data_IF_239282989380
#
_entry.id   IF_239282989380
#
_cell.length_a   1.000
_cell.length_b   1.000
_cell.length_c   1.000
_cell.angle_alpha   90.00
_cell.angle_beta   90.00
_cell.angle_gamma   90.00
#
_symmetry.space_group_name_H-M   'P 1'
#
loop_
_entity.id
_entity.type
_entity.pdbx_description
1 polymer ?
#
# COMPACT_ATOMS: atom_id res chain seq x y z
N UNK A 1 3.82 -3.26 -14.11
CA UNK A 1 3.26 -1.36 -13.95
C UNK A 1 3.58 -1.21 -12.65
N UNK A 2 4.34 0.04 -12.69
CA UNK A 2 4.44 0.52 -11.21
C UNK A 2 3.14 1.87 -11.56
N UNK A 3 2.63 2.10 -10.17
CA UNK A 3 1.20 2.71 -10.08
C UNK A 3 2.41 4.54 -10.32
N UNK A 4 1.34 5.32 -11.40
CA UNK A 4 2.18 6.48 -11.40
C UNK A 4 1.94 7.21 -9.76
N UNK A 5 3.30 7.50 -9.52
CA UNK A 5 3.60 8.19 -8.04
C UNK A 5 2.44 9.31 -7.96
N UNK A 6 1.81 9.73 -8.51
CA UNK A 6 1.18 10.92 -8.23
C UNK A 6 -0.44 10.21 -7.44
N UNK A 7 -0.97 9.08 -8.32
CA UNK A 7 -2.45 7.77 -8.31
C UNK A 7 -1.95 7.93 -7.18
N UNK A 8 -0.46 6.97 -6.86
CA UNK A 8 -0.67 5.72 -5.46
C UNK A 8 -0.71 6.84 -4.69
N UNK A 9 0.42 7.83 -4.02
CA UNK A 9 -0.42 8.84 -3.01
C UNK A 9 -1.45 9.25 -2.87
N UNK A 10 -2.29 9.56 -3.79
CA UNK A 10 -3.41 9.35 -3.34
C UNK A 10 -4.23 8.29 -3.34
N UNK A 11 -4.19 7.38 -3.16
CA UNK A 11 -5.02 5.97 -3.26
C UNK A 11 -4.48 5.87 -1.58
N UNK A 12 -3.02 5.87 -1.18
CA UNK A 12 -2.78 5.82 -0.12
C UNK A 12 -3.12 6.58 1.12
N UNK A 13 -2.70 8.19 0.61
CA UNK A 13 -3.62 9.01 1.72
C UNK A 13 -5.21 8.82 1.83
N UNK A 14 -6.00 8.52 1.10
CA UNK A 14 -7.00 7.92 1.06
C UNK A 14 -7.70 6.85 2.24
N UNK A 15 -6.37 5.70 1.84
CA UNK A 15 -6.94 4.68 2.77
C UNK A 15 -6.10 4.59 3.87
N UNK A 16 -5.48 5.31 4.03
CA UNK A 16 -4.37 5.06 5.63
C UNK A 16 -4.44 6.65 6.38
N UNK A 17 -4.47 6.82 7.39
CA UNK A 17 -4.23 7.62 8.29
C UNK A 17 -3.14 7.97 8.60
N UNK A 18 -2.43 6.95 8.97
CA UNK A 18 -1.27 6.97 9.35
C UNK A 18 -0.03 7.16 8.37
N UNK A 19 1.23 8.28 8.83
CA UNK A 19 2.22 7.97 7.57
C UNK A 19 3.09 6.46 7.45
N UNK A 20 3.05 5.89 8.76
CA UNK A 20 3.88 4.80 8.58
C UNK A 20 3.55 3.58 7.79
N UNK A 21 1.85 3.98 7.89
CA UNK A 21 0.91 2.52 7.73
C UNK A 21 1.20 2.97 6.05
N UNK A 22 1.31 4.19 4.93
CA UNK A 22 1.49 4.88 3.83
C UNK A 22 2.94 4.20 3.40
N UNK A 23 3.93 4.70 4.22
CA UNK A 23 5.00 4.04 3.93
C UNK A 23 5.30 3.07 3.88
N UNK A 24 4.75 1.75 4.69
CA UNK A 24 5.11 0.84 4.55
C UNK A 24 4.47 -0.09 3.37
N UNK A 25 3.24 0.69 3.25
CA UNK A 25 2.27 0.17 1.79
C UNK A 25 3.50 0.67 0.36
N UNK A 26 3.63 1.69 0.39
CA UNK A 26 4.62 2.28 -0.47
C UNK A 26 5.91 1.86 -1.11
N UNK A 27 6.51 0.85 0.44
CA UNK A 27 7.81 0.41 0.09
C UNK A 27 7.40 -1.20 0.02
N UNK A 28 6.57 -1.75 -0.02
CA UNK A 28 5.79 -3.25 -0.38
C UNK A 28 6.13 -2.80 -1.85
N UNK A 29 5.02 -2.14 -2.53
CA UNK A 29 4.39 -1.77 -3.96
C UNK A 29 5.90 -1.27 -5.15
N UNK A 30 6.88 -0.65 -3.92
CA UNK A 30 7.96 -0.22 -5.20
C UNK A 30 8.79 -0.69 -5.20
N UNK A 31 8.48 -2.14 -4.28
CA UNK A 31 10.04 -3.23 -3.78
C UNK A 31 11.13 -2.86 -3.36
N UNK A 32 11.07 -1.74 -2.03
CA UNK A 32 12.27 -1.24 -1.53
C UNK A 32 12.15 -2.13 -0.64
N UNK A 33 11.53 -3.10 -0.21
CA UNK A 33 11.69 -3.96 0.98
C UNK A 33 11.76 -5.69 -0.01
N UNK A 34 12.40 -6.31 0.79
CA UNK A 34 12.86 -8.05 0.66
C UNK A 34 11.18 -8.58 0.92
N UNK A 35 10.30 -7.91 1.99
CA UNK A 35 9.29 -8.60 2.39
C UNK A 35 8.21 -7.68 3.17
N UNK A 36 7.06 -7.81 3.17
CA UNK A 36 5.99 -7.36 4.05
C UNK A 36 6.48 -7.25 5.59
N UNK A 37 7.37 -8.76 6.08
CA UNK A 37 7.55 -8.38 7.31
C UNK A 37 8.84 -7.41 8.04
N UNK A 38 9.86 -7.54 6.63
CA UNK A 38 10.64 -6.42 6.47
C UNK A 38 10.33 -5.28 6.94
N UNK A 39 9.01 -4.52 6.13
CA UNK A 39 8.92 -3.28 6.10
C UNK A 39 8.02 -2.94 7.41
N UNK A 40 7.16 -3.93 8.13
CA UNK A 40 6.56 -3.68 10.01
C UNK A 40 7.72 -3.63 10.20
N UNK A 41 8.85 -4.12 10.34
CA UNK A 41 10.15 -3.78 11.26
C UNK A 41 10.24 -2.46 11.23
N UNK A 42 10.78 -1.94 9.55
CA UNK A 42 10.94 -0.88 9.33
C UNK A 42 10.07 -0.23 9.41
N UNK A 43 9.22 -0.10 9.92
CA UNK A 43 8.10 1.46 10.19
C UNK A 43 7.43 1.17 11.22
N UNK A 44 8.19 0.21 12.40
CA UNK A 44 7.63 -0.12 13.58
C UNK A 44 5.70 0.15 13.70
N UNK A 45 5.53 -1.09 12.68
CA UNK A 45 4.23 -1.61 12.46
C UNK A 45 3.97 -3.33 12.67
N UNK A 46 3.00 -3.49 14.05
CA UNK A 46 2.91 -4.39 14.54
C UNK A 46 2.68 -5.82 13.31
N UNK A 47 3.45 -6.67 13.69
CA UNK A 47 3.39 -8.22 12.72
C UNK A 47 2.20 -8.45 12.90
N UNK A 48 2.18 -8.60 10.78
CA UNK A 48 0.80 -8.83 10.23
C UNK A 48 0.12 -7.66 9.63
N UNK A 49 0.44 -6.78 10.57
CA UNK A 49 -0.68 -5.50 10.34
C UNK A 49 -0.66 -5.28 8.53
N UNK A 50 0.65 -5.34 8.43
CA UNK A 50 1.54 -4.84 7.14
C UNK A 50 0.79 -6.00 5.82
N UNK A 51 0.37 -6.78 6.31
CA UNK A 51 0.02 -7.84 5.21
C UNK A 51 -1.77 -7.29 4.98
N UNK A 52 -2.35 -6.86 6.28
CA UNK A 52 -3.66 -6.06 6.17
C UNK A 52 -3.76 -5.21 5.42
N UNK A 53 -2.54 -4.47 5.58
CA UNK A 53 -2.65 -2.93 4.78
C UNK A 53 -2.73 -3.57 3.28
N UNK A 54 -1.93 -4.24 2.63
CA UNK A 54 -1.43 -4.98 1.32
C UNK A 54 -2.47 -4.89 1.36
N UNK A 55 -3.58 -6.16 1.60
CA UNK A 55 -4.86 -6.66 1.20
C UNK A 55 -5.79 -5.74 1.07
N UNK A 56 -6.09 -4.68 1.49
CA UNK A 56 -7.05 -3.71 2.27
C UNK A 56 -6.77 -2.78 0.12
N UNK A 57 -5.16 -2.57 0.09
CA UNK A 57 -4.57 -1.72 -0.93
C UNK A 57 -5.45 -2.33 -2.01
N UNK A 58 -5.14 -3.64 -2.01
CA UNK A 58 -5.31 -4.63 -3.77
C UNK A 58 -6.80 -4.76 -3.41
N UNK A 59 -7.97 -5.04 -2.48
CA UNK A 59 -9.14 -4.77 -2.92
C UNK A 59 -9.66 -3.60 -3.14
N UNK A 60 -9.28 -2.46 -2.87
CA UNK A 60 -9.43 -1.35 -3.59
C UNK A 60 -9.12 -0.76 -4.82
N UNK A 61 -7.82 -1.34 -5.35
CA UNK A 61 -7.88 -1.33 -6.65
C UNK A 61 -8.57 -2.17 -7.07
N UNK A 62 -9.20 -3.04 -7.11
CA UNK A 62 -9.66 -3.83 -7.56
C UNK A 62 -11.32 -3.63 -7.71
N UNK A 63 -11.53 -3.12 -6.71
CA UNK A 63 -12.75 -1.63 -6.56
C UNK A 63 -12.69 -0.85 -8.08
N UNK A 64 -11.95 -0.13 -7.54
CA UNK A 64 -11.23 0.90 -8.73
C UNK A 64 -11.52 0.78 -10.35
N UNK A 65 -11.27 -0.83 -10.12
CA UNK A 65 -11.13 -1.35 -11.19
C UNK A 65 -12.45 -2.15 -12.01
N UNK A 66 -13.17 -2.36 -11.31
CA UNK A 66 -14.82 -2.84 -11.38
C UNK A 66 -15.69 -1.88 -11.76
N UNK A 67 -15.32 -0.26 -11.38
CA UNK A 67 -15.75 0.99 -11.72
C UNK A 67 -15.55 1.62 -12.96
N UNK A 68 -14.37 0.71 -13.96
CA UNK A 68 -13.85 1.54 -15.25
C UNK A 68 -13.20 2.47 -15.12
N UNK A 69 -11.85 2.34 -13.46
CA UNK A 69 -10.99 2.99 -13.24
C UNK A 69 -9.63 2.60 -14.08
N UNK A 70 -9.07 3.46 -15.13
CA UNK A 70 -7.71 2.66 -15.36
C UNK A 70 -6.50 3.17 -14.83
N UNK A 71 -5.80 2.88 -14.45
CA UNK A 71 -4.32 2.99 -13.66
C UNK A 71 -3.11 3.06 -14.58
#
# INVERSE_FOLDING_TARGET
MHPNDKKLKLILEHLFKREEQRQLVEAVLKDKVSSVYEAEKRFGISPNTGTRHIKKYESHIEYLKSIGFKF
#
